data_IF_981487409696
#
_entry.id   IF_981487409696
#
_cell.length_a   1.000
_cell.length_b   1.000
_cell.length_c   1.000
_cell.angle_alpha   90.00
_cell.angle_beta   90.00
_cell.angle_gamma   90.00
#
_symmetry.space_group_name_H-M   'P 1'
#
loop_
_entity.id
_entity.type
_entity.pdbx_description
1 polymer ?
#
# COMPACT_ATOMS: atom_id res chain seq x y z
N UNK A 1 35.91 -13.89 -0.42
CA UNK A 1 34.82 -14.06 -0.31
C UNK A 1 34.49 -12.95 -0.48
N UNK A 2 33.86 -11.46 -1.09
CA UNK A 2 32.89 -10.32 -0.70
C UNK A 2 31.69 -10.83 0.26
N UNK A 3 31.62 -9.97 1.15
CA UNK A 3 30.58 -9.93 1.70
C UNK A 3 29.71 -8.77 0.90
N UNK A 4 28.45 -9.69 0.30
CA UNK A 4 28.06 -8.61 -0.68
C UNK A 4 27.28 -7.73 0.33
N UNK A 5 26.88 -6.46 0.39
CA UNK A 5 26.57 -4.95 1.34
C UNK A 5 24.54 -5.18 0.89
N UNK A 6 24.06 -5.97 1.47
CA UNK A 6 22.61 -6.02 0.84
C UNK A 6 22.05 -4.69 0.25
N UNK A 7 21.30 -4.29 -0.44
CA UNK A 7 21.36 -3.03 -1.39
C UNK A 7 20.01 -2.64 -0.43
N UNK A 8 20.18 -1.16 -0.14
CA UNK A 8 19.64 0.11 0.52
C UNK A 8 18.47 -0.12 1.20
N UNK A 9 17.55 -0.99 -0.02
CA UNK A 9 16.17 -0.78 -0.16
C UNK A 9 15.92 -2.32 -0.08
N UNK A 10 16.42 -3.46 0.60
CA UNK A 10 16.61 -4.40 0.88
C UNK A 10 17.16 -4.86 2.56
N UNK A 11 16.44 -3.05 2.85
CA UNK A 11 17.29 -3.18 4.69
C UNK A 11 15.93 -2.26 5.56
N UNK A 12 15.44 -2.80 6.96
CA UNK A 12 14.69 -2.39 7.73
C UNK A 12 15.47 -1.94 9.30
N UNK A 13 15.02 -0.98 8.82
CA UNK A 13 15.49 -0.17 10.54
C UNK A 13 14.12 -0.64 11.45
N UNK A 14 14.68 -1.31 12.64
CA UNK A 14 13.77 -1.32 13.91
C UNK A 14 14.32 -0.62 14.73
N UNK A 15 13.27 -0.65 15.52
CA UNK A 15 13.71 0.39 16.98
C UNK A 15 12.82 0.39 17.83
N UNK A 16 12.64 0.90 18.99
CA UNK A 16 12.35 0.51 20.49
C UNK A 16 12.05 -0.76 20.57
N UNK A 17 13.48 -1.42 20.33
CA UNK A 17 13.39 -2.87 20.53
C UNK A 17 13.18 -3.11 22.36
N UNK A 18 13.14 -4.61 22.66
CA UNK A 18 13.33 -4.49 24.17
C UNK A 18 14.76 -4.52 24.35
N UNK A 19 15.20 -3.52 25.81
CA UNK A 19 16.69 -3.43 25.86
C UNK A 19 17.46 -5.19 26.01
N UNK A 20 18.23 -5.27 26.13
CA UNK A 20 19.10 -7.22 26.50
C UNK A 20 18.48 -7.86 25.37
N UNK A 21 17.76 -7.22 23.91
CA UNK A 21 17.30 -8.50 23.21
C UNK A 21 18.83 -8.86 22.40
N UNK A 22 19.05 -10.00 22.13
CA UNK A 22 20.27 -10.67 21.74
C UNK A 22 20.53 -11.14 20.34
N UNK A 23 21.27 -11.18 19.86
CA UNK A 23 21.49 -11.52 18.45
C UNK A 23 20.43 -12.53 18.05
N UNK A 24 21.14 -13.71 19.15
CA UNK A 24 19.96 -15.11 18.22
C UNK A 24 18.78 -14.96 18.26
N UNK A 25 17.98 -13.86 18.97
CA UNK A 25 16.89 -13.77 18.75
C UNK A 25 16.14 -12.81 17.89
N UNK A 26 17.07 -11.76 17.31
CA UNK A 26 16.89 -10.96 16.19
C UNK A 26 17.22 -12.00 14.98
N UNK A 27 18.06 -12.69 15.05
CA UNK A 27 17.84 -13.66 13.66
C UNK A 27 16.80 -14.45 13.73
N UNK A 28 16.10 -15.10 14.76
CA UNK A 28 15.21 -15.86 15.13
C UNK A 28 14.26 -15.14 14.18
N UNK A 29 13.71 -13.64 14.77
CA UNK A 29 12.49 -13.05 14.59
C UNK A 29 12.46 -12.53 13.52
N UNK A 30 13.46 -12.19 13.07
CA UNK A 30 13.48 -11.57 11.59
C UNK A 30 13.76 -12.39 10.82
N UNK A 31 14.48 -13.62 10.97
CA UNK A 31 14.79 -14.96 10.05
C UNK A 31 13.45 -15.42 9.73
N UNK A 32 12.14 -15.40 10.31
CA UNK A 32 10.86 -15.65 9.86
C UNK A 32 10.57 -15.51 8.35
N UNK A 33 10.67 -14.14 7.68
CA UNK A 33 10.54 -13.39 7.13
C UNK A 33 11.22 -13.89 5.77
N UNK A 34 12.47 -14.20 6.10
CA UNK A 34 13.37 -14.07 5.02
C UNK A 34 14.90 -14.23 5.15
N UNK A 35 15.70 -15.30 4.17
CA UNK A 35 17.13 -14.64 4.79
C UNK A 35 17.71 -13.71 4.65
N UNK A 36 18.30 -13.58 5.78
CA UNK A 36 18.81 -12.58 6.23
C UNK A 36 20.45 -12.44 6.17
N UNK A 37 20.96 -11.31 5.52
CA UNK A 37 21.97 -11.32 4.98
C UNK A 37 22.86 -10.30 6.51
N UNK A 38 22.68 -9.57 6.73
CA UNK A 38 23.35 -9.05 8.30
C UNK A 38 22.06 -8.51 9.38
N UNK A 39 22.69 -8.07 10.20
CA UNK A 39 22.20 -7.61 11.51
C UNK A 39 22.85 -6.46 12.25
N UNK A 40 23.05 -4.98 11.80
CA UNK A 40 23.48 -4.08 12.36
C UNK A 40 22.86 -3.08 13.24
N UNK A 41 23.97 -3.69 14.65
CA UNK A 41 23.11 -2.70 15.80
C UNK A 41 23.48 -0.74 15.69
N UNK A 42 22.62 0.01 15.79
CA UNK A 42 22.51 1.56 15.79
C UNK A 42 22.33 1.95 17.08
N UNK A 43 23.03 2.70 17.50
CA UNK A 43 22.59 3.66 18.76
C UNK A 43 22.25 4.32 18.38
N UNK A 44 20.91 4.54 18.62
CA UNK A 44 19.50 5.24 18.69
C UNK A 44 19.53 6.04 19.69
N UNK A 45 19.57 7.45 20.12
CA UNK A 45 19.37 7.37 21.32
C UNK A 45 17.94 7.14 22.49
N UNK A 46 18.40 6.34 23.57
CA UNK A 46 17.44 6.22 24.61
C UNK A 46 16.71 4.49 23.77
N UNK A 47 16.67 4.18 22.58
CA UNK A 47 16.13 3.08 21.96
C UNK A 47 17.21 2.20 21.27
N UNK A 48 16.94 0.77 22.21
CA UNK A 48 17.92 -0.16 20.73
C UNK A 48 17.04 -0.28 19.46
N UNK A 49 18.11 -0.11 18.44
CA UNK A 49 18.00 -0.03 17.05
C UNK A 49 18.45 -1.00 16.10
N UNK A 50 18.16 -1.94 15.29
CA UNK A 50 18.98 -2.59 14.05
C UNK A 50 18.71 -2.03 12.87
N UNK A 51 20.04 -2.48 11.86
CA UNK A 51 18.99 -2.01 10.48
C UNK A 51 19.31 -4.40 10.31
N UNK A 52 18.18 -4.59 9.60
CA UNK A 52 18.19 -6.17 9.50
C UNK A 52 18.22 -6.23 7.68
N UNK A 53 19.51 -6.41 7.43
CA UNK A 53 19.18 -6.18 5.40
C UNK A 53 19.07 -7.71 5.08
N UNK A 54 18.24 -7.91 4.26
CA UNK A 54 17.43 -9.00 3.80
C UNK A 54 18.18 -9.23 2.21
N UNK A 55 18.20 -10.77 1.73
CA UNK A 55 19.17 -10.64 0.58
C UNK A 55 17.26 -10.54 -0.72
N UNK A 56 16.45 -10.60 -0.09
CA UNK A 56 15.35 -10.39 -1.06
C UNK A 56 14.69 -8.98 -0.46
N UNK A 57 14.38 -8.32 -1.67
CA UNK A 57 13.46 -6.99 -1.05
C UNK A 57 11.84 -7.15 -0.28
N UNK A 58 11.62 -8.38 -1.02
CA UNK A 58 10.30 -8.96 -0.40
C UNK A 58 10.51 -9.27 1.00
N UNK A 59 11.19 -9.87 1.04
CA UNK A 59 11.85 -10.37 3.06
C UNK A 59 11.46 -8.76 3.62
N UNK A 60 12.08 -8.07 3.33
CA UNK A 60 12.27 -7.07 3.98
C UNK A 60 11.34 -6.21 4.03
N UNK A 61 10.08 -6.13 3.08
CA UNK A 61 8.77 -5.62 3.12
C UNK A 61 7.76 -6.10 3.82
N UNK A 62 8.06 -7.06 3.80
CA UNK A 62 7.12 -7.96 4.64
C UNK A 62 7.17 -8.62 6.27
N UNK A 63 8.60 -8.19 6.68
CA UNK A 63 8.80 -8.27 7.69
C UNK A 63 8.78 -6.84 8.71
N UNK A 64 8.86 -5.69 7.49
CA UNK A 64 8.46 -4.11 8.11
C UNK A 64 7.11 -3.99 8.50
N UNK A 65 6.41 -4.86 7.12
CA UNK A 65 4.86 -4.73 7.38
C UNK A 65 4.78 -5.52 9.13
N UNK A 66 5.00 -6.74 8.80
CA UNK A 66 4.22 -7.51 9.94
C UNK A 66 4.45 -7.42 11.33
N UNK A 67 6.40 -6.80 11.76
CA UNK A 67 6.77 -6.12 12.61
C UNK A 67 6.81 -4.68 13.59
N UNK A 68 6.30 -3.91 12.26
CA UNK A 68 6.09 -2.96 12.61
C UNK A 68 4.97 -2.23 13.59
N UNK A 69 4.76 -2.23 14.89
CA UNK A 69 4.03 -1.76 15.92
C UNK A 69 3.78 -3.77 16.31
N UNK A 70 4.42 -4.30 16.24
CA UNK A 70 4.71 -6.22 16.80
C UNK A 70 4.96 -5.63 18.60
N UNK A 71 4.63 -6.75 19.14
CA UNK A 71 4.93 -6.54 20.38
C UNK A 71 6.07 -7.44 20.54
N UNK A 72 7.24 -6.71 20.93
CA UNK A 72 8.22 -8.08 21.86
C UNK A 72 8.70 -8.32 22.79
N UNK A 73 7.94 -8.77 23.49
CA UNK A 73 8.50 -9.24 25.36
C UNK A 73 7.26 -7.90 25.75
N UNK A 74 6.33 -7.34 25.50
CA UNK A 74 5.77 -6.82 25.36
C UNK A 74 5.92 -5.56 25.40
N UNK A 75 6.77 -5.15 24.29
CA UNK A 75 7.44 -3.74 24.36
C UNK A 75 6.91 -4.14 22.50
N UNK A 76 6.06 -2.93 22.30
CA UNK A 76 6.28 -2.42 20.94
C UNK A 76 7.05 -2.11 20.17
N UNK A 77 7.46 -2.87 19.18
CA UNK A 77 8.47 -1.96 18.32
C UNK A 77 8.22 -1.14 16.66
N UNK A 78 8.79 -0.40 16.60
CA UNK A 78 9.06 0.23 15.21
C UNK A 78 9.99 -0.35 13.82
N UNK A 79 9.53 -0.64 12.88
CA UNK A 79 10.26 -1.35 11.76
C UNK A 79 9.90 -0.02 10.78
N UNK A 80 10.93 0.14 10.00
CA UNK A 80 10.90 0.91 8.94
C UNK A 80 11.81 0.62 7.83
N UNK A 81 11.39 0.56 6.44
CA UNK A 81 12.60 0.72 5.67
C UNK A 81 12.95 1.32 5.41
N UNK A 82 14.34 1.13 5.21
CA UNK A 82 15.84 1.92 5.26
C UNK A 82 15.40 3.14 3.95
N UNK A 83 14.92 2.68 2.83
CA UNK A 83 14.83 4.13 2.23
C UNK A 83 13.62 5.55 2.53
N UNK A 84 12.77 4.98 3.71
CA UNK A 84 11.65 5.37 3.94
C UNK A 84 12.65 5.80 5.00
N UNK A 85 13.41 5.82 6.14
CA UNK A 85 14.59 6.55 6.28
C UNK A 85 15.07 7.84 6.02
N UNK A 86 15.52 7.70 4.98
CA UNK A 86 16.34 8.76 4.44
C UNK A 86 15.33 9.22 3.90
N UNK A 87 14.10 9.44 3.64
CA UNK A 87 13.07 10.90 3.39
C UNK A 87 12.50 11.49 5.00
N UNK A 88 11.93 10.75 5.88
CA UNK A 88 12.07 11.16 6.92
C UNK A 88 12.91 12.22 7.84
N UNK A 89 14.86 11.75 7.50
CA UNK A 89 15.70 12.52 7.82
C UNK A 89 15.75 13.65 7.29
N UNK A 90 15.38 14.04 5.81
CA UNK A 90 15.13 15.56 5.30
C UNK A 90 14.31 15.98 5.49
N UNK A 91 12.98 15.56 5.75
CA UNK A 91 11.83 16.25 6.61
C UNK A 91 11.27 15.94 7.51
N UNK A 92 12.23 16.09 8.32
CA UNK A 92 11.78 16.29 10.16
C UNK A 92 11.58 17.79 10.52
N UNK A 93 11.94 18.91 10.09
CA UNK A 93 11.41 20.16 10.11
C UNK A 93 11.29 20.84 8.98
N UNK A 94 10.60 20.43 8.06
CA UNK A 94 9.87 20.47 6.66
C UNK A 94 8.26 20.44 6.79
N UNK A 95 7.68 20.68 7.89
CA UNK A 95 5.98 20.62 8.10
C UNK A 95 5.79 19.12 7.70
N UNK A 96 5.87 17.91 7.32
CA UNK A 96 5.26 16.60 7.45
C UNK A 96 5.27 16.08 8.43
N UNK A 97 6.12 16.47 9.81
CA UNK A 97 6.00 15.87 10.64
C UNK A 97 4.79 16.93 12.12
N UNK A 98 3.68 16.19 12.15
CA UNK A 98 2.72 17.00 13.41
C UNK A 98 3.25 16.09 14.80
N UNK A 99 3.24 17.29 15.72
CA UNK A 99 3.08 16.66 17.53
C UNK A 99 1.53 16.56 17.61
N UNK A 100 0.98 15.31 18.52
CA UNK A 100 -0.41 15.15 19.01
C UNK A 100 -0.08 15.29 20.88
N UNK A 101 -0.82 16.63 20.96
CA UNK A 101 -1.05 16.37 22.27
C UNK A 101 -2.47 16.02 22.73
N UNK A 102 -2.10 15.78 24.31
CA UNK A 102 -3.74 15.26 24.91
C UNK A 102 -4.45 14.07 24.53
N UNK A 103 -3.43 13.26 23.77
CA UNK A 103 -4.26 12.07 23.17
C UNK A 103 -4.94 11.22 24.08
N UNK A 104 -5.70 10.62 24.20
CA UNK A 104 -6.35 9.79 25.01
C UNK A 104 -5.27 8.69 25.60
N UNK A 105 -5.04 8.27 26.06
CA UNK A 105 -4.60 6.62 26.68
C UNK A 105 -4.39 5.90 26.37
N UNK A 106 -5.64 5.58 25.71
CA UNK A 106 -6.56 3.81 25.19
C UNK A 106 -5.59 4.37 23.85
N UNK A 107 -5.11 5.19 23.17
CA UNK A 107 -4.44 5.19 21.71
C UNK A 107 -2.92 4.70 21.63
N UNK A 108 -3.13 4.10 20.80
CA UNK A 108 -1.40 3.39 20.88
C UNK A 108 -1.04 4.03 19.47
N UNK A 109 0.07 3.40 19.12
CA UNK A 109 0.69 4.27 17.90
C UNK A 109 -0.09 3.41 16.47
N UNK A 110 -0.38 2.25 16.64
CA UNK A 110 -1.24 1.34 15.63
C UNK A 110 -2.03 2.52 15.34
N UNK A 111 -3.16 2.13 16.37
CA UNK A 111 -4.15 2.69 16.60
C UNK A 111 -4.30 4.59 16.16
N UNK A 112 -3.11 5.49 16.38
CA UNK A 112 -2.82 6.73 15.70
C UNK A 112 -2.47 6.71 14.37
N UNK A 113 -2.00 5.68 13.80
CA UNK A 113 -1.20 5.77 12.68
C UNK A 113 -2.59 5.41 11.53
N UNK A 114 -3.51 4.07 12.13
CA UNK A 114 -4.39 4.24 11.32
C UNK A 114 -5.75 5.39 11.43
N UNK A 115 -5.89 6.06 12.26
CA UNK A 115 -6.29 7.17 11.95
C UNK A 115 -5.86 8.05 11.10
N UNK A 116 -4.83 8.62 11.48
CA UNK A 116 -3.75 9.39 10.73
C UNK A 116 -3.71 9.01 9.03
N UNK A 117 -3.92 7.67 8.82
CA UNK A 117 -3.59 7.41 6.95
C UNK A 117 -5.21 7.61 6.30
N UNK A 118 -5.94 8.11 6.70
CA UNK A 118 -7.39 8.91 6.34
C UNK A 118 -6.70 10.18 5.96
N UNK A 119 -5.70 10.75 5.84
CA UNK A 119 -5.58 12.06 5.66
C UNK A 119 -4.10 12.12 4.56
N UNK A 120 -3.60 10.97 4.29
CA UNK A 120 -2.27 10.83 3.83
C UNK A 120 -1.42 9.77 4.05
N UNK A 121 -0.42 9.79 2.99
CA UNK A 121 0.58 8.13 3.55
C UNK A 121 1.28 8.80 4.57
N UNK A 122 1.34 7.59 5.79
CA UNK A 122 1.94 7.92 7.29
C UNK A 122 3.41 7.07 7.02
N UNK A 123 4.56 7.66 6.76
CA UNK A 123 6.09 7.53 7.07
C UNK A 123 6.43 6.64 8.78
N UNK A 124 5.70 7.49 9.13
CA UNK A 124 6.21 7.35 10.81
C UNK A 124 5.25 7.60 11.88
N UNK A 125 5.11 6.73 12.94
CA UNK A 125 4.04 7.17 14.04
C UNK A 125 4.90 6.51 14.95
N UNK A 126 4.43 7.42 16.19
CA UNK A 126 4.51 7.02 17.80
C UNK A 126 3.73 7.53 18.78
N UNK A 127 3.42 6.85 19.43
CA UNK A 127 3.02 7.76 21.04
C UNK A 127 4.16 7.09 22.03
N UNK A 128 4.16 8.40 22.73
CA UNK A 128 5.34 7.93 23.68
C UNK A 128 5.02 7.76 25.37
N UNK A 129 5.35 6.27 25.51
CA UNK A 129 4.95 5.36 26.45
C UNK A 129 6.21 5.66 27.67
N UNK A 130 5.81 5.61 29.24
CA UNK A 130 6.39 5.51 30.20
C UNK A 130 6.89 4.01 30.46
N UNK A 131 7.86 4.23 31.31
CA UNK A 131 8.57 2.73 31.55
C UNK A 131 7.62 1.46 32.63
N UNK A 132 6.30 1.94 33.13
CA UNK A 132 5.33 1.78 33.31
C UNK A 132 3.95 1.61 32.42
N UNK A 133 3.26 0.75 32.52
CA UNK A 133 2.55 0.55 31.25
C UNK A 133 1.07 1.71 31.26
N UNK A 134 1.78 2.87 30.23
CA UNK A 134 1.01 4.17 30.36
C UNK A 134 1.15 4.82 29.15
N UNK A 135 0.34 5.51 27.98
CA UNK A 135 0.49 6.09 27.38
C UNK A 135 1.26 7.74 27.83
N UNK A 136 1.93 8.36 27.58
CA UNK A 136 2.24 9.97 28.13
C UNK A 136 1.06 10.82 27.28
N UNK A 137 0.36 10.61 26.44
CA UNK A 137 -0.54 11.56 25.87
C UNK A 137 -0.06 12.21 25.63
N UNK A 138 0.85 12.00 24.42
CA UNK A 138 1.24 13.11 23.50
C UNK A 138 2.31 11.74 22.15
N UNK A 139 2.30 12.32 21.06
CA UNK A 139 2.65 11.40 20.07
C UNK A 139 3.27 12.39 18.82
N UNK A 140 3.88 11.80 17.89
CA UNK A 140 4.00 12.11 16.26
C UNK A 140 3.65 11.16 15.16
N UNK A 141 3.08 11.83 14.46
CA UNK A 141 2.83 11.35 12.98
C UNK A 141 3.81 12.21 12.25
N UNK A 142 4.63 11.59 10.69
CA UNK A 142 5.15 12.13 9.65
C UNK A 142 4.64 11.59 8.65
N UNK A 143 4.15 12.50 8.08
CA UNK A 143 3.65 11.90 6.98
C UNK A 143 3.96 12.03 5.40
N UNK A 144 4.24 11.87 4.31
CA UNK A 144 4.75 11.73 3.16
C UNK A 144 4.82 13.26 2.81
N UNK A 145 3.62 13.90 2.71
CA UNK A 145 3.67 15.34 2.19
C UNK A 145 3.36 16.71 3.63
N UNK A 146 3.66 17.52 3.04
CA UNK A 146 3.19 18.72 3.89
C UNK A 146 2.15 19.09 3.77
N UNK A 147 1.51 18.84 2.64
CA UNK A 147 -0.41 19.10 2.29
C UNK A 147 -1.35 18.03 2.92
N UNK A 148 -0.67 16.73 3.35
CA UNK A 148 -1.19 15.81 4.27
C UNK A 148 -1.31 16.05 5.33
N UNK A 149 0.08 16.44 6.45
CA UNK A 149 0.22 16.99 7.49
C UNK A 149 -0.45 17.65 7.48
N UNK A 150 -0.91 19.03 6.98
CA UNK A 150 -1.81 20.52 6.95
C UNK A 150 -3.21 19.52 7.06
N UNK A 151 -3.55 18.96 6.64
CA UNK A 151 -5.09 18.46 6.07
C UNK A 151 -5.10 17.42 7.85
N UNK A 152 -4.43 16.67 8.23
CA UNK A 152 -4.42 16.05 9.41
C UNK A 152 -4.70 16.76 10.44
N UNK A 153 -3.93 18.11 10.35
CA UNK A 153 -3.75 19.31 11.62
C UNK A 153 -5.34 20.07 11.61
N UNK A 154 -5.88 19.97 10.37
CA UNK A 154 -6.59 20.62 10.15
C UNK A 154 -8.02 20.17 10.85
N UNK A 155 -8.39 18.83 10.44
CA UNK A 155 -9.47 17.84 10.87
C UNK A 155 -9.52 17.60 11.90
N UNK A 156 -7.98 17.29 12.64
CA UNK A 156 -7.80 16.61 13.76
C UNK A 156 -7.62 17.19 14.88
N UNK A 157 -7.54 18.38 14.79
CA UNK A 157 -7.50 19.17 15.85
C UNK A 157 -8.46 19.70 16.37
N UNK A 158 -8.87 19.65 17.93
CA UNK A 158 -9.56 19.77 18.72
C UNK A 158 -10.93 18.72 18.86
N UNK A 159 -10.68 17.96 17.74
CA UNK A 159 -11.62 16.59 17.52
C UNK A 159 -11.66 15.44 18.47
N UNK A 160 -12.44 15.09 19.42
CA UNK A 160 -12.87 14.23 20.46
C UNK A 160 -11.87 12.79 19.49
N UNK A 161 -11.31 12.50 20.12
CA UNK A 161 -10.50 11.03 19.80
C UNK A 161 -10.51 10.19 21.13
N UNK A 162 -11.72 9.29 21.01
CA UNK A 162 -11.79 8.75 22.39
C UNK A 162 -12.48 9.46 23.65
N UNK A 163 -11.91 9.80 24.44
CA UNK A 163 -12.43 10.57 26.02
C UNK A 163 -11.65 12.28 25.49
N UNK A 164 -10.54 12.00 25.07
CA UNK A 164 -9.76 13.64 24.92
C UNK A 164 -9.47 13.86 23.40
N UNK A 165 -9.97 15.68 23.47
CA UNK A 165 -9.65 16.60 22.01
C UNK A 165 -8.19 16.92 21.73
N UNK A 166 -8.12 15.75 21.06
CA UNK A 166 -6.06 15.74 20.48
C UNK A 166 -5.88 17.28 20.45
N UNK A 167 -4.92 18.16 20.59
CA UNK A 167 -4.07 19.38 19.96
C UNK A 167 -3.62 18.76 19.51
N UNK A 168 -3.11 19.62 18.08
CA UNK A 168 -1.59 19.45 16.90
C UNK A 168 -1.69 20.08 16.57
N UNK A 169 -0.23 20.00 16.76
CA UNK A 169 0.92 21.40 16.02
C UNK A 169 1.80 21.02 15.39
N UNK A 170 2.75 21.32 14.17
CA UNK A 170 3.62 21.38 13.96
C UNK A 170 4.56 20.82 14.67
N UNK A 171 5.65 19.68 14.22
CA UNK A 171 7.08 19.33 14.60
C UNK A 171 7.82 21.07 14.75
N UNK A 172 8.90 20.84 15.80
CA UNK A 172 9.98 21.34 16.07
C UNK A 172 11.21 20.83 16.56
N UNK A 173 11.97 21.23 15.97
CA UNK A 173 13.84 20.11 16.78
C UNK A 173 13.95 20.36 17.99
N UNK A 174 13.54 21.17 18.85
CA UNK A 174 13.29 20.88 19.87
C UNK A 174 12.70 20.23 20.39
N UNK A 175 11.82 19.44 19.90
CA UNK A 175 10.72 18.75 20.25
C UNK A 175 11.40 17.27 20.39
N UNK A 176 12.35 16.76 19.10
CA UNK A 176 13.30 15.73 19.14
C UNK A 176 13.59 15.21 20.83
N UNK A 177 13.84 15.55 21.55
CA UNK A 177 14.20 14.88 22.85
C UNK A 177 13.28 14.45 23.60
N UNK A 178 11.83 14.78 23.22
CA UNK A 178 10.85 14.49 23.83
C UNK A 178 10.51 12.75 23.47
N UNK A 179 11.06 12.13 22.26
CA UNK A 179 10.72 10.89 21.50
C UNK A 179 11.97 10.24 21.96
N UNK A 180 12.37 8.76 22.17
CA UNK A 180 12.49 7.93 21.95
C UNK A 180 13.04 7.43 20.62
N UNK A 181 14.50 6.81 20.09
CA UNK A 181 13.99 6.01 18.65
C UNK A 181 13.77 7.18 17.80
N UNK A 182 13.73 8.46 17.68
CA UNK A 182 13.61 9.25 16.64
C UNK A 182 14.79 10.24 16.07
N UNK A 183 16.02 9.53 16.33
CA UNK A 183 17.19 10.28 15.73
C UNK A 183 17.40 9.51 14.39
N UNK A 184 17.28 8.77 14.38
CA UNK A 184 16.66 7.73 12.80
C UNK A 184 19.02 7.75 12.88
N UNK A 185 19.48 6.90 13.59
CA UNK A 185 20.96 7.18 13.36
C UNK A 185 21.49 6.34 11.96
N UNK A 186 22.21 7.38 11.31
CA UNK A 186 22.50 6.51 10.42
C UNK A 186 23.48 5.12 10.64
N UNK A 187 23.31 4.12 9.46
CA UNK A 187 24.12 2.96 9.74
C UNK A 187 25.40 3.24 9.87
N UNK A 188 26.05 2.49 10.51
CA UNK A 188 27.77 2.83 11.14
C UNK A 188 28.32 2.57 10.17
N UNK A 189 28.63 3.76 9.64
CA UNK A 189 30.03 4.17 8.18
C UNK A 189 31.17 3.03 8.82
N UNK A 190 31.74 1.87 8.57
CA UNK A 190 32.79 1.28 8.56
C UNK A 190 33.74 1.66 7.90
N UNK A 191 34.66 2.53 9.14
CA UNK A 191 35.94 3.59 8.56
C UNK A 191 36.68 2.41 8.15
N UNK A 192 37.03 2.67 6.53
CA UNK A 192 37.78 2.36 5.89
C UNK A 192 38.79 3.13 5.72
N UNK A 193 39.78 2.56 6.76
CA UNK A 193 41.37 3.25 6.54
C UNK A 193 42.12 2.08 5.89
N UNK A 194 42.65 2.77 4.53
CA UNK A 194 44.10 3.31 3.83
C UNK A 194 43.80 3.23 2.57
N UNK A 195 44.59 4.47 2.25
CA UNK A 195 45.22 4.40 1.14
C UNK A 195 44.67 4.40 -0.40
N UNK A 196 44.37 4.76 -1.29
CA UNK A 196 45.24 5.76 -2.33
C UNK A 196 45.55 4.59 -3.20
N UNK A 197 44.08 4.38 -4.46
CA UNK A 197 44.79 4.48 -5.87
C UNK A 197 43.92 5.11 -6.98
N UNK A 198 44.81 6.17 -7.99
CA UNK A 198 44.41 7.18 -8.53
C UNK A 198 43.83 6.63 -9.83
N UNK A 199 42.51 5.84 -10.32
CA UNK A 199 42.85 5.66 -11.57
C UNK A 199 41.59 4.28 -11.72
N UNK A 200 40.25 4.47 -12.01
CA UNK A 200 38.82 4.05 -12.40
C UNK A 200 38.01 5.04 -12.75
N UNK A 201 37.99 6.02 -13.73
CA UNK A 201 37.69 5.38 -14.97
C UNK A 201 35.97 5.57 -14.94
N UNK A 202 35.38 6.25 -14.98
CA UNK A 202 34.12 6.93 -15.72
C UNK A 202 33.15 5.49 -15.94
N UNK A 203 32.42 5.34 -14.85
CA UNK A 203 30.98 4.46 -15.68
C UNK A 203 29.52 5.19 -15.32
N UNK A 204 29.15 5.94 -16.81
CA UNK A 204 28.36 6.75 -17.17
C UNK A 204 27.07 6.08 -15.59
N UNK A 205 25.91 6.98 -15.43
CA UNK A 205 25.26 7.27 -14.62
C UNK A 205 23.97 6.72 -16.21
N UNK A 206 24.09 5.14 -15.87
CA UNK A 206 22.72 4.75 -17.19
C UNK A 206 21.13 4.83 -15.88
N UNK A 207 21.19 6.12 -16.34
CA UNK A 207 19.80 6.72 -15.68
C UNK A 207 18.50 5.85 -15.54
N UNK A 208 18.34 4.73 -14.85
CA UNK A 208 17.05 4.43 -14.55
C UNK A 208 15.99 5.35 -14.72
N UNK A 209 14.63 5.21 -16.32
CA UNK A 209 14.03 6.46 -16.07
C UNK A 209 13.46 6.63 -14.91
N UNK A 210 13.48 8.24 -14.86
CA UNK A 210 12.17 8.54 -13.33
C UNK A 210 11.37 8.37 -13.62
N UNK A 211 11.52 7.51 -12.30
CA UNK A 211 9.36 7.26 -11.85
C UNK A 211 9.22 9.16 -11.43
N UNK A 212 8.04 9.48 -12.02
CA UNK A 212 8.14 10.63 -12.06
C UNK A 212 7.69 11.15 -10.85
N UNK A 213 6.70 12.52 -10.24
CA UNK A 213 6.70 12.54 -9.10
C UNK A 213 5.31 11.78 -8.47
N UNK A 214 5.08 11.94 -6.71
CA UNK A 214 3.54 11.44 -7.21
C UNK A 214 2.75 12.19 -7.46
N UNK A 215 2.56 13.90 -8.11
CA UNK A 215 1.56 14.58 -8.72
C UNK A 215 1.50 14.08 -10.21
N UNK A 216 2.69 13.18 -10.84
CA UNK A 216 2.86 12.96 -12.20
C UNK A 216 2.44 11.68 -12.32
N UNK A 217 2.29 10.72 -11.14
CA UNK A 217 1.42 9.31 -11.09
C UNK A 217 -0.13 9.64 -11.34
N UNK A 218 -0.69 10.71 -10.24
CA UNK A 218 -1.61 10.83 -10.14
C UNK A 218 -2.45 11.18 -11.12
N UNK A 219 -1.44 12.31 -12.44
CA UNK A 219 -1.94 13.03 -13.52
C UNK A 219 -1.98 12.04 -14.69
N UNK A 220 -0.98 11.11 -14.44
CA UNK A 220 -0.66 9.96 -15.38
C UNK A 220 -2.05 8.72 -15.09
N UNK A 221 -2.41 8.58 -14.10
CA UNK A 221 -2.76 7.60 -13.64
C UNK A 221 -4.78 8.26 -14.48
N UNK A 222 -5.00 9.46 -13.77
CA UNK A 222 -5.91 10.61 -14.58
C UNK A 222 -6.04 10.41 -16.28
N UNK A 223 -5.19 10.59 -16.32
CA UNK A 223 -5.06 10.73 -18.12
C UNK A 223 -5.17 9.45 -18.67
N UNK A 224 -5.08 8.30 -18.23
CA UNK A 224 -5.50 7.09 -18.45
C UNK A 224 -6.95 6.45 -18.16
N UNK A 225 -7.22 7.47 -17.21
CA UNK A 225 -8.97 7.02 -16.82
C UNK A 225 -9.37 7.85 -17.91
N UNK A 226 -9.22 9.40 -18.32
CA UNK A 226 -10.10 10.09 -19.21
C UNK A 226 -9.20 9.77 -20.70
N UNK A 227 -8.51 8.77 -21.07
CA UNK A 227 -8.17 7.81 -22.39
C UNK A 227 -8.97 6.86 -22.98
N UNK A 228 -10.01 6.20 -21.70
CA UNK A 228 -10.47 4.66 -21.83
C UNK A 228 -11.65 5.18 -22.85
N UNK A 229 -11.71 4.53 -23.81
CA UNK A 229 -12.84 4.46 -24.74
C UNK A 229 -14.04 3.66 -24.56
N UNK A 230 -13.94 2.34 -23.66
CA UNK A 230 -15.08 1.74 -23.20
C UNK A 230 -14.54 1.33 -22.05
N UNK A 231 -15.81 2.18 -20.96
CA UNK A 231 -16.19 1.99 -19.84
C UNK A 231 -17.30 1.95 -19.75
N UNK A 232 -17.59 1.03 -19.05
CA UNK A 232 -19.62 0.55 -18.76
C UNK A 232 -19.15 0.33 -17.41
N UNK A 233 -20.50 0.97 -16.45
CA UNK A 233 -20.51 0.93 -15.24
C UNK A 233 -22.09 0.49 -15.34
N UNK A 234 -22.48 -0.54 -14.48
CA UNK A 234 -23.88 -1.24 -14.65
C UNK A 234 -23.83 -1.28 -12.70
N UNK A 235 -25.53 -0.95 -12.58
CA UNK A 235 -26.22 -0.95 -11.09
C UNK A 235 -26.85 -2.35 -11.19
N UNK A 236 -26.05 -3.11 -10.03
CA UNK A 236 -26.18 -4.55 -10.00
C UNK A 236 -26.43 -4.67 -8.35
N UNK A 237 -28.04 -5.39 -8.33
CA UNK A 237 -28.15 -5.23 -6.56
C UNK A 237 -27.14 -6.19 -5.41
N UNK A 238 -27.65 -7.48 -6.10
CA UNK A 238 -27.40 -8.89 -5.55
C UNK A 238 -25.98 -9.61 -6.45
N UNK A 239 -25.58 -9.97 -5.34
CA UNK A 239 -24.56 -11.08 -6.01
C UNK A 239 -24.52 -11.82 -6.97
N UNK A 240 -25.98 -12.69 -7.11
CA UNK A 240 -26.88 -13.49 -8.04
C UNK A 240 -26.55 -12.82 -9.74
N UNK A 241 -27.15 -11.95 -9.71
CA UNK A 241 -26.74 -10.72 -10.68
C UNK A 241 -25.72 -9.92 -11.09
N UNK A 242 -24.92 -10.12 -10.26
CA UNK A 242 -23.37 -10.03 -10.54
C UNK A 242 -22.73 -11.34 -11.45
N UNK A 243 -22.82 -12.06 -10.54
CA UNK A 243 -22.74 -13.57 -11.23
C UNK A 243 -23.57 -13.76 -12.76
N UNK A 244 -24.49 -13.83 -13.07
CA UNK A 244 -25.31 -14.13 -13.91
C UNK A 244 -24.25 -13.16 -14.94
N UNK A 245 -24.50 -11.75 -14.75
CA UNK A 245 -23.86 -10.25 -15.85
C UNK A 245 -22.84 -11.07 -16.05
N UNK A 246 -21.55 -11.54 -14.99
CA UNK A 246 -20.47 -12.31 -15.62
C UNK A 246 -20.45 -13.23 -16.46
N UNK A 247 -21.54 -13.72 -16.83
CA UNK A 247 -21.35 -15.24 -16.99
C UNK A 247 -21.66 -14.42 -18.67
N UNK A 248 -22.34 -13.64 -18.87
CA UNK A 248 -23.13 -13.16 -20.02
C UNK A 248 -21.98 -12.45 -20.97
N UNK A 249 -21.07 -11.73 -19.86
CA UNK A 249 -19.53 -10.61 -20.29
C UNK A 249 -18.57 -12.25 -20.94
N UNK A 250 -18.00 -13.27 -20.29
CA UNK A 250 -17.77 -14.84 -20.64
C UNK A 250 -18.00 -15.02 -21.99
N UNK A 251 -19.41 -15.16 -22.32
CA UNK A 251 -20.00 -15.43 -23.29
C UNK A 251 -19.59 -14.68 -24.37
N UNK A 252 -20.18 -13.48 -23.85
CA UNK A 252 -20.44 -12.42 -25.08
C UNK A 252 -18.44 -11.74 -25.63
N UNK A 253 -17.56 -12.40 -24.92
CA UNK A 253 -16.01 -11.57 -25.72
C UNK A 253 -15.46 -13.24 -25.67
N UNK A 254 -16.02 -14.44 -25.82
CA UNK A 254 -15.04 -15.47 -25.83
C UNK A 254 -13.43 -15.75 -25.57
N UNK A 255 -13.37 -15.97 -24.39
CA UNK A 255 -11.94 -15.96 -24.07
C UNK A 255 -10.96 -16.91 -24.79
N UNK A 256 -10.28 -15.73 -25.34
CA UNK A 256 -9.00 -16.68 -25.86
C UNK A 256 -7.55 -15.73 -25.55
N UNK A 257 -6.62 -16.50 -26.60
CA UNK A 257 -5.69 -15.71 -26.08
C UNK A 257 -4.98 -14.45 -26.84
N UNK A 258 -6.18 -13.38 -27.77
CA UNK A 258 -5.87 -12.15 -27.76
C UNK A 258 -7.52 -11.90 -26.68
N UNK A 259 -7.88 -12.25 -26.48
CA UNK A 259 -9.40 -11.71 -25.51
C UNK A 259 -9.09 -12.17 -24.42
N UNK A 260 -7.87 -11.80 -23.27
CA UNK A 260 -7.82 -12.39 -22.46
C UNK A 260 -8.86 -11.28 -21.38
N UNK A 261 -9.27 -12.38 -20.32
CA UNK A 261 -10.30 -11.29 -19.28
C UNK A 261 -9.35 -11.03 -18.10
N UNK A 262 -9.73 -10.19 -17.05
CA UNK A 262 -9.08 -9.67 -15.68
C UNK A 262 -10.43 -9.66 -14.92
N UNK A 263 -10.74 -10.66 -13.92
CA UNK A 263 -11.67 -10.20 -13.24
C UNK A 263 -11.15 -10.09 -11.70
N UNK A 264 -11.68 -9.03 -11.06
CA UNK A 264 -11.10 -8.15 -9.77
C UNK A 264 -12.30 -8.43 -8.81
N UNK A 265 -12.53 -9.26 -7.83
CA UNK A 265 -13.13 -9.77 -7.17
C UNK A 265 -12.94 -9.61 -5.31
N UNK A 266 -13.92 -9.12 -4.72
CA UNK A 266 -13.25 -9.41 -3.08
C UNK A 266 -12.73 -10.51 -2.84
N UNK A 267 -12.22 -11.20 -1.67
CA UNK A 267 -11.66 -12.55 -1.32
C UNK A 267 -13.09 -13.72 -1.33
N UNK A 268 -13.93 -12.91 -0.69
CA UNK A 268 -15.35 -13.58 -0.35
C UNK A 268 -16.08 -14.17 -1.59
N UNK A 269 -15.96 -12.89 -2.44
CA UNK A 269 -16.79 -13.22 -4.45
C UNK A 269 -15.36 -14.07 -5.25
N UNK A 270 -14.58 -14.25 -4.70
CA UNK A 270 -12.98 -15.20 -5.20
C UNK A 270 -14.07 -16.46 -5.49
N UNK A 271 -14.16 -17.58 -4.74
CA UNK A 271 -14.91 -18.94 -5.04
C UNK A 271 -16.40 -18.66 -6.07
N UNK A 272 -16.81 -18.29 -5.32
CA UNK A 272 -18.56 -17.44 -6.43
C UNK A 272 -17.89 -17.39 -8.22
N UNK A 273 -17.14 -16.26 -7.95
CA UNK A 273 -16.59 -16.37 -9.53
C UNK A 273 -16.04 -17.16 -10.01
N UNK A 274 -15.23 -18.12 -9.72
CA UNK A 274 -14.71 -19.34 -10.23
C UNK A 274 -15.52 -20.47 -10.51
N UNK A 275 -16.54 -20.42 -9.57
CA UNK A 275 -17.77 -21.61 -9.74
C UNK A 275 -18.30 -21.39 -11.41
N UNK A 276 -18.33 -19.62 -11.80
CA UNK A 276 -18.80 -19.21 -12.69
C UNK A 276 -18.10 -19.48 -14.28
N UNK A 277 -16.79 -19.76 -13.62
CA UNK A 277 -15.80 -19.65 -14.78
C UNK A 277 -15.64 -21.10 -15.22
N UNK A 278 -15.46 -22.14 -14.31
CA UNK A 278 -15.87 -23.37 -14.14
C UNK A 278 -16.75 -23.98 -14.86
N UNK A 279 -18.59 -23.01 -15.07
CA UNK A 279 -19.24 -23.72 -15.66
C UNK A 279 -18.87 -23.21 -17.66
N UNK A 280 -18.35 -22.54 -17.62
CA UNK A 280 -17.82 -21.72 -19.21
C UNK A 280 -17.01 -21.79 -19.58
N UNK A 281 -16.01 -22.36 -18.90
CA UNK A 281 -14.53 -22.28 -19.75
C UNK A 281 -13.66 -23.85 -19.12
N UNK A 282 -12.88 -24.39 -19.89
CA UNK A 282 -12.19 -25.30 -19.34
C UNK A 282 -11.11 -25.14 -18.01
N UNK A 283 -10.71 -25.68 -17.20
CA UNK A 283 -10.20 -26.05 -16.53
C UNK A 283 -8.61 -25.47 -16.67
N UNK A 284 -8.04 -25.29 -17.35
CA UNK A 284 -7.09 -24.90 -18.00
C UNK A 284 -6.95 -23.61 -18.56
N UNK A 285 -8.09 -22.80 -18.74
CA UNK A 285 -8.23 -21.24 -19.43
C UNK A 285 -8.31 -20.45 -18.40
N UNK A 286 -8.39 -20.79 -16.92
CA UNK A 286 -8.64 -20.13 -15.86
C UNK A 286 -7.67 -20.65 -14.67
N UNK A 287 -7.79 -19.41 -14.01
CA UNK A 287 -7.09 -19.27 -12.69
C UNK A 287 -7.50 -18.27 -11.79
N UNK A 288 -7.19 -18.18 -10.67
CA UNK A 288 -7.01 -17.43 -9.23
C UNK A 288 -5.64 -16.51 -9.11
N UNK A 289 -5.29 -15.42 -8.36
CA UNK A 289 -5.00 -14.69 -7.94
C UNK A 289 -5.07 -14.27 -6.28
N UNK A 290 -4.60 -14.63 -5.31
CA UNK A 290 -4.85 -13.91 -3.88
C UNK A 290 -3.84 -13.92 -2.75
N UNK A 291 -3.76 -13.50 -1.87
CA UNK A 291 -2.60 -13.39 -0.89
C UNK A 291 -2.34 -14.62 -0.71
N UNK A 292 -3.18 -15.48 -0.44
CA UNK A 292 -2.68 -17.25 0.14
C UNK A 292 -1.91 -17.88 -0.94
N UNK A 293 -2.10 -17.29 -2.59
CA UNK A 293 -1.40 -17.95 -3.86
C UNK A 293 0.24 -18.30 -3.80
N UNK A 294 0.53 -19.03 -3.49
CA UNK A 294 1.81 -20.01 -3.45
C UNK A 294 3.03 -18.78 -4.44
N UNK A 295 4.47 -18.71 -4.19
CA UNK A 295 5.14 -18.19 -5.33
C UNK A 295 5.35 -18.94 -6.50
N UNK A 296 5.00 -20.23 -6.76
CA UNK A 296 5.20 -20.84 -7.45
C UNK A 296 3.57 -21.14 -8.72
N UNK A 297 2.71 -20.67 -7.44
CA UNK A 297 0.96 -20.76 -8.30
C UNK A 297 1.27 -19.77 -9.03
N UNK A 298 1.75 -18.66 -8.48
CA UNK A 298 1.86 -17.30 -8.65
C UNK A 298 2.46 -16.88 -10.44
N UNK A 299 3.32 -17.49 -10.19
CA UNK A 299 4.71 -17.18 -11.10
C UNK A 299 3.95 -18.23 -12.48
N UNK A 300 3.75 -19.13 -12.19
CA UNK A 300 2.48 -20.27 -13.26
C UNK A 300 1.40 -19.45 -13.66
N UNK A 301 0.64 -19.04 -12.80
CA UNK A 301 -0.62 -17.83 -13.54
C UNK A 301 -0.05 -16.72 -14.05
N UNK A 302 1.20 -16.22 -13.43
CA UNK A 302 1.22 -14.75 -14.41
C UNK A 302 1.78 -15.79 -15.78
N UNK A 303 2.88 -15.94 -15.89
CA UNK A 303 3.74 -16.39 -17.32
C UNK A 303 2.30 -17.08 -17.97
N UNK A 304 1.46 -17.99 -17.39
CA UNK A 304 0.19 -18.67 -18.36
C UNK A 304 -0.72 -17.52 -18.67
N UNK A 305 -0.89 -15.93 -18.06
CA UNK A 305 -1.75 -15.39 -18.76
C UNK A 305 -0.35 -13.98 -19.55
N UNK A 306 0.85 -14.36 -19.15
CA UNK A 306 1.18 -13.43 -20.38
C UNK A 306 1.83 -14.54 -21.67
N UNK A 307 2.00 -15.42 -21.32
CA UNK A 307 2.03 -16.27 -22.49
C UNK A 307 0.88 -16.53 -23.59
N UNK A 308 -0.58 -16.24 -22.67
CA UNK A 308 -1.44 -16.21 -23.19
C UNK A 308 -2.45 -17.76 -23.44
N UNK A 309 -2.02 -18.66 -22.88
CA UNK A 309 -2.29 -20.05 -22.38
C UNK A 309 -3.11 -20.01 -21.41
N UNK A 310 -3.38 -18.92 -20.68
CA UNK A 310 -4.73 -18.83 -19.45
C UNK A 310 -5.55 -17.07 -20.17
N UNK A 311 -6.89 -17.87 -20.39
CA UNK A 311 -7.72 -16.62 -20.90
C UNK A 311 -8.16 -16.15 -19.97
N UNK A 312 -8.48 -16.61 -18.91
CA UNK A 312 -9.33 -15.46 -17.26
C UNK A 312 -8.44 -15.70 -16.39
N UNK A 313 -7.78 -14.48 -15.87
CA UNK A 313 -7.65 -14.67 -13.93
C UNK A 313 -8.43 -13.53 -13.31
N UNK A 314 -8.79 -14.50 -12.03
CA UNK A 314 -9.64 -13.75 -11.40
C UNK A 314 -8.72 -13.35 -10.12
N UNK A 315 -8.34 -12.23 -10.28
CA UNK A 315 -7.58 -11.17 -8.78
C UNK A 315 -8.37 -10.93 -7.65
N UNK A 316 -7.88 -11.32 -6.77
CA UNK A 316 -8.34 -11.07 -5.44
C UNK A 316 -8.19 -9.63 -4.99
N UNK A 317 -9.38 -8.85 -4.56
CA UNK A 317 -8.82 -7.15 -4.35
C UNK A 317 -7.61 -6.73 -3.74
N UNK A 318 -7.56 -7.47 -2.65
CA UNK A 318 -6.22 -7.44 -1.64
C UNK A 318 -4.76 -7.41 -2.70
N UNK A 319 -4.67 -8.06 -3.75
CA UNK A 319 -3.20 -8.22 -4.36
C UNK A 319 -3.06 -7.14 -5.62
N UNK A 320 -4.41 -6.62 -5.81
CA UNK A 320 -4.64 -5.71 -7.36
C UNK A 320 -3.66 -4.12 -6.98
N UNK A 321 -2.74 -4.44 -6.13
CA UNK A 321 -1.99 -2.86 -6.04
C UNK A 321 -0.38 -3.37 -5.38
N UNK A 322 -0.17 -4.96 -5.51
CA UNK A 322 1.17 -5.58 -5.35
C UNK A 322 1.93 -5.46 -6.20
N UNK A 323 3.03 -5.80 -6.25
CA UNK A 323 3.51 -5.24 -8.14
C UNK A 323 4.10 -6.72 -8.18
N UNK A 324 4.09 -7.77 -7.55
CA UNK A 324 4.16 -9.07 -7.35
C UNK A 324 3.11 -9.54 -8.31
N UNK A 325 1.97 -9.40 -8.23
CA UNK A 325 0.97 -9.54 -8.95
C UNK A 325 0.74 -9.02 -10.48
N UNK A 326 1.81 -7.78 -10.61
CA UNK A 326 1.43 -6.94 -12.15
C UNK A 326 1.81 -7.79 -13.31
N UNK A 327 0.50 -7.67 -14.14
CA UNK A 327 -0.15 -8.73 -15.69
C UNK A 327 1.40 -7.93 -16.70
N UNK A 328 1.79 -8.87 -17.25
CA UNK A 328 3.03 -8.29 -18.22
C UNK A 328 2.36 -7.60 -19.47
N UNK A 329 1.11 -7.43 -19.52
CA UNK A 329 0.16 -6.83 -20.37
C UNK A 329 -1.09 -6.44 -19.48
N UNK A 330 -1.64 -5.35 -20.56
CA UNK A 330 -2.90 -5.19 -20.60
C UNK A 330 -4.49 -5.98 -20.45
N UNK A 331 -5.33 -5.84 -19.87
CA UNK A 331 -6.55 -6.89 -19.81
C UNK A 331 -7.34 -6.50 -21.49
N UNK A 332 -7.47 -7.34 -22.42
CA UNK A 332 -8.23 -7.13 -23.38
C UNK A 332 -10.14 -6.71 -22.89
N UNK A 333 -10.43 -7.18 -21.76
CA UNK A 333 -11.23 -6.88 -21.06
C UNK A 333 -11.22 -6.96 -19.44
N UNK A 334 -11.19 -6.00 -18.47
CA UNK A 334 -11.32 -5.64 -17.37
C UNK A 334 -12.86 -5.69 -16.56
N UNK A 335 -12.88 -6.47 -15.37
CA UNK A 335 -14.11 -6.41 -15.20
C UNK A 335 -13.79 -6.08 -13.12
N UNK A 336 -14.29 -5.29 -13.12
CA UNK A 336 -14.75 -5.19 -11.65
C UNK A 336 -15.68 -5.22 -11.38
N UNK A 337 -15.71 -6.78 -10.36
CA UNK A 337 -16.81 -7.62 -9.56
C UNK A 337 -17.34 -7.11 -8.83
N UNK A 338 -16.11 -6.39 -8.05
CA UNK A 338 -16.54 -5.93 -6.83
C UNK A 338 -16.06 -4.40 -7.13
N UNK A 339 -16.68 -3.27 -6.04
CA UNK A 339 -15.97 -2.14 -6.04
C UNK A 339 -14.93 -2.17 -4.96
N UNK A 340 -14.24 -1.01 -5.13
CA UNK A 340 -12.96 -1.00 -4.59
C UNK A 340 -13.37 -0.17 -2.81
N UNK A 341 -12.53 -0.10 -1.86
CA UNK A 341 -12.96 0.83 -0.80
C UNK A 341 -12.76 2.07 -1.28
N UNK A 342 -12.35 3.03 -2.10
CA UNK A 342 -12.27 4.68 -2.35
C UNK A 342 -11.67 4.35 -4.13
N UNK A 343 -11.68 5.74 -4.02
CA UNK A 343 -11.93 6.13 -5.61
C UNK A 343 -10.50 5.90 -6.05
N UNK A 344 -9.15 6.87 -5.19
CA UNK A 344 -8.07 6.41 -5.81
C UNK A 344 -7.63 4.81 -6.17
N UNK A 345 -8.26 4.32 -5.39
CA UNK A 345 -7.67 3.00 -5.11
C UNK A 345 -8.58 2.30 -6.54
N UNK A 346 -9.62 2.35 -7.18
CA UNK A 346 -10.12 2.15 -8.47
C UNK A 346 -9.54 2.77 -9.78
N UNK A 347 -9.13 3.71 -9.36
CA UNK A 347 -8.51 4.67 -10.36
C UNK A 347 -6.91 3.72 -10.96
N UNK A 348 -5.98 3.55 -9.69
CA UNK A 348 -5.03 2.79 -9.42
C UNK A 348 -4.83 1.12 -10.44
N UNK A 349 -6.48 0.84 -9.96
CA UNK A 349 -6.73 -0.79 -9.85
C UNK A 349 -6.73 -0.87 -11.87
N UNK A 350 -7.04 0.69 -12.16
CA UNK A 350 -7.71 0.56 -13.77
C UNK A 350 -6.34 0.62 -14.63
N UNK A 351 -5.47 1.65 -13.73
CA UNK A 351 -4.20 2.20 -14.51
C UNK A 351 -3.25 1.02 -14.52
N UNK A 352 -3.27 -0.03 -13.89
CA UNK A 352 -1.89 -1.33 -13.74
C UNK A 352 -2.89 -2.25 -14.40
N UNK A 353 -3.77 -2.44 -14.80
CA UNK A 353 -4.64 -3.20 -15.82
C UNK A 353 -5.23 -3.01 -17.42
N UNK A 354 -4.97 -1.54 -17.54
CA UNK A 354 -5.94 -1.52 -19.12
C UNK A 354 -4.60 -0.56 -19.74
N UNK A 355 -5.10 -0.86 -20.73
CA UNK A 355 -4.18 -0.36 -22.29
C UNK A 355 -5.20 0.68 -22.99
N UNK A 356 -4.41 0.98 -24.12
CA UNK A 356 -5.17 1.43 -25.21
C UNK A 356 -5.95 0.56 -25.96
N UNK A 357 -7.65 0.08 -25.94
CA UNK A 357 -8.32 -0.58 -26.30
C UNK A 357 -9.19 -1.58 -24.82
N UNK A 358 -8.33 -1.50 -23.86
CA UNK A 358 -9.31 -2.10 -22.80
C UNK A 358 -10.50 -1.88 -22.47
N UNK A 359 -11.69 -2.47 -22.48
CA UNK A 359 -12.69 -2.60 -22.24
C UNK A 359 -13.07 -2.79 -20.43
N UNK A 360 -13.51 -1.74 -19.73
CA UNK A 360 -13.34 -1.78 -18.68
C UNK A 360 -15.03 -1.86 -18.39
N UNK A 361 -15.60 -3.16 -17.43
CA UNK A 361 -16.82 -2.94 -16.90
C UNK A 361 -16.87 -3.11 -15.15
N UNK A 362 -17.67 -2.56 -14.51
CA UNK A 362 -17.70 -2.05 -13.10
C UNK A 362 -19.14 -2.64 -12.94
N UNK A 363 -19.25 -3.77 -12.05
CA UNK A 363 -20.19 -3.63 -11.04
C UNK A 363 -20.53 -2.77 -9.44
N UNK A 364 -21.42 -2.06 -9.36
CA UNK A 364 -21.83 -1.02 -8.56
C UNK A 364 -22.91 -1.68 -7.77
N UNK A 365 -22.72 -2.20 -6.42
CA UNK A 365 -23.86 -2.61 -5.65
C UNK A 365 -24.45 -0.95 -4.73
N UNK A 366 -25.89 -0.56 -5.22
CA UNK A 366 -26.10 0.59 -4.27
C UNK A 366 -26.05 0.67 -2.92
N UNK A 367 -26.69 -0.84 -2.08
CA UNK A 367 -26.32 -1.24 -0.98
C UNK A 367 -25.43 -1.11 0.10
N UNK A 368 -24.42 -1.44 -1.05
CA UNK A 368 -23.01 -1.82 -0.66
C UNK A 368 -21.84 -0.66 -0.55
N UNK A 369 -22.05 0.00 -2.12
CA UNK A 369 -20.93 0.69 -2.63
C UNK A 369 -21.73 2.10 -2.35
N UNK A 370 -22.68 2.69 -1.45
CA UNK A 370 -23.18 3.88 -1.79
C UNK A 370 -21.79 5.10 -1.16
N UNK A 371 -21.02 4.37 -0.35
CA UNK A 371 -19.94 5.93 -0.01
C UNK A 371 -19.21 6.20 -1.43
N UNK A 372 -18.87 5.10 -2.32
CA UNK A 372 -18.25 5.43 -3.57
C UNK A 372 -19.31 5.99 -4.72
N UNK A 373 -20.28 6.23 -4.23
CA UNK A 373 -21.36 6.74 -5.14
C UNK A 373 -21.03 8.07 -5.76
N UNK A 374 -20.98 9.20 -4.62
CA UNK A 374 -20.71 10.64 -5.47
C UNK A 374 -19.02 10.90 -5.79
N UNK A 375 -18.02 10.07 -4.66
CA UNK A 375 -16.90 10.45 -5.80
C UNK A 375 -16.28 9.91 -6.84
N UNK A 376 -17.49 8.69 -7.30
CA UNK A 376 -17.47 7.99 -8.89
C UNK A 376 -18.09 8.46 -9.90
N UNK A 377 -19.42 8.78 -9.16
CA UNK A 377 -20.07 9.91 -10.10
C UNK A 377 -19.52 11.41 -10.59
N UNK A 378 -18.86 12.14 -9.99
CA UNK A 378 -17.76 13.25 -10.27
C UNK A 378 -16.46 12.44 -11.11
N UNK A 379 -15.80 11.81 -10.93
CA UNK A 379 -14.97 11.03 -11.72
C UNK A 379 -15.28 11.10 -12.89
N UNK A 380 -16.49 10.15 -13.15
CA UNK A 380 -17.10 9.91 -14.31
C UNK A 380 -17.44 11.20 -15.45
N UNK A 381 -18.13 11.84 -14.31
CA UNK A 381 -18.04 13.37 -15.00
C UNK A 381 -17.16 14.00 -15.84
N UNK A 382 -16.12 14.22 -14.27
CA UNK A 382 -14.86 15.00 -15.29
C UNK A 382 -14.10 14.25 -15.70
N UNK A 383 -14.37 13.31 -15.86
CA UNK A 383 -13.70 12.33 -16.82
C UNK A 383 -14.50 11.87 -18.68
N UNK A 384 -15.61 12.52 -18.86
CA UNK A 384 -16.62 12.61 -19.79
C UNK A 384 -17.19 10.95 -20.23
N UNK A 385 -17.51 10.01 -18.90
CA UNK A 385 -17.60 8.88 -19.52
C UNK A 385 -19.24 8.53 -19.05
N UNK A 386 -19.71 7.74 -19.45
CA UNK A 386 -21.00 7.31 -19.22
C UNK A 386 -21.48 7.36 -18.14
N UNK A 387 -22.46 8.10 -17.49
CA UNK A 387 -23.25 8.11 -16.26
C UNK A 387 -24.21 7.11 -16.24
N UNK A 388 -24.45 5.65 -15.45
CA UNK A 388 -25.84 5.28 -15.34
C UNK A 388 -27.17 5.96 -14.87
N UNK A 389 -28.20 5.71 -15.58
CA UNK A 389 -29.28 6.65 -14.99
C UNK A 389 -29.81 6.58 -13.53
N UNK A 390 -29.18 5.00 -13.23
CA UNK A 390 -29.86 4.33 -11.80
C UNK A 390 -28.54 5.09 -11.05
N UNK A 391 -27.17 5.45 -11.15
CA UNK A 391 -26.70 6.37 -10.39
C UNK A 391 -27.03 7.60 -10.27
N UNK A 392 -27.34 8.26 -11.17
CA UNK A 392 -27.90 9.68 -10.83
C UNK A 392 -29.32 9.81 -10.40
N UNK A 393 -30.38 8.82 -10.31
CA UNK A 393 -31.40 8.60 -9.25
C UNK A 393 -30.93 8.76 -7.91
N UNK A 394 -29.90 8.06 -7.74
CA UNK A 394 -29.21 7.96 -6.32
C UNK A 394 -28.76 9.02 -6.07
N UNK A 395 -28.10 10.13 -6.70
CA UNK A 395 -27.37 10.67 -6.36
C UNK A 395 -28.18 12.16 -5.66
N UNK A 396 -29.34 11.79 -7.10
CA UNK A 396 -30.62 12.80 -6.87
C UNK A 396 -31.17 12.93 -5.11
N UNK A 397 -31.63 11.72 -4.75
CA UNK A 397 -31.98 11.51 -3.47
C UNK A 397 -30.97 11.59 -2.26
N UNK A 398 -30.25 11.73 -2.63
CA UNK A 398 -28.95 12.02 -1.15
C UNK A 398 -29.05 13.54 -1.19
N UNK A 399 -28.90 14.40 -2.65
CA UNK A 399 -28.95 15.81 -2.66
C UNK A 399 -29.99 16.65 -1.78
N UNK A 400 -31.41 15.62 -2.07
CA UNK A 400 -32.25 15.93 -1.17
C UNK A 400 -32.88 16.00 0.46
N UNK A 401 -31.98 15.19 0.95
CA UNK A 401 -31.40 14.55 2.22
C UNK A 401 -29.76 16.10 3.13
N UNK A 402 -29.66 16.59 2.49
CA UNK A 402 -28.67 17.21 2.67
C UNK A 402 -28.90 18.72 3.24
#
# INVERSE_FOLDING_TARGET
>A
MGEDVPPQAARVYASDLPKGLGEAELWQVFGNYGDIVSIEQVNDSGSEAVFVGYKELEAAKEACKILNYASMRGVMCRCLMADRLVVIRRTMNTGQRLIFEQLDPAIDSCGLSDLCSLFGEVLDCKVEVEEEPGSCGFGFVHFSTEDEAAKAKLFLSGVQLGSSAAEIRPFELADIVLFTGCRYAPPPTRLHARNSDPGASDWEDEAQPAQGTPEDMERSIWQQFQSLEYHYMEVLEDLESKLERLRDLIQLYEPSQERQIVVVAQPANVQPVAGVLCGSLAACDYDSLQSSTSAEDRRTVLEGYETGNLYVVTMSSEVCTRREFDLGRPASVLINFDCPPSLPYHLQRIYKRTGSGTRVHNFFSPTVDSKLAIPLLKALEEAGHDIPPELLELWSRMDQKG
#
